data_IF_944795226895
#
_entry.id   IF_944795226895
#
_cell.length_a   1.000
_cell.length_b   1.000
_cell.length_c   1.000
_cell.angle_alpha   90.00
_cell.angle_beta   90.00
_cell.angle_gamma   90.00
#
_symmetry.space_group_name_H-M   'P 1'
#
loop_
_entity.id
_entity.type
_entity.pdbx_description
1 polymer ?
#
# COMPACT_ATOMS: atom_id res chain seq x y z
N UNK A 1 -10.23 14.83 2.13
CA UNK A 1 -9.62 15.91 0.50
C UNK A 1 -9.85 15.07 -0.71
N UNK A 2 -10.85 15.69 -1.83
CA UNK A 2 -10.63 15.07 -3.05
C UNK A 2 -10.46 15.63 -3.92
N UNK A 3 -9.42 15.37 -4.97
CA UNK A 3 -8.97 15.99 -5.87
C UNK A 3 -9.48 15.29 -7.59
N UNK A 4 -9.20 16.00 -8.14
CA UNK A 4 -9.69 15.10 -9.77
C UNK A 4 -7.78 15.45 -10.38
N UNK A 5 -7.34 13.85 -10.71
CA UNK A 5 -5.89 13.63 -11.09
C UNK A 5 -5.88 14.54 -11.96
N UNK A 6 -6.37 14.32 -13.14
CA UNK A 6 -5.88 14.88 -14.85
C UNK A 6 -5.48 16.15 -14.24
N UNK A 7 -6.62 17.17 -14.10
CA UNK A 7 -6.44 18.74 -13.72
C UNK A 7 -5.79 19.11 -12.34
N UNK A 8 -6.23 18.29 -11.28
CA UNK A 8 -5.65 18.47 -9.75
C UNK A 8 -6.17 19.46 -9.39
N UNK A 9 -7.75 19.20 -9.79
CA UNK A 9 -8.45 20.48 -9.47
C UNK A 9 -9.06 20.18 -7.98
N UNK A 10 -9.26 21.09 -6.93
CA UNK A 10 -9.89 20.37 -5.92
C UNK A 10 -10.87 20.32 -5.76
N UNK A 11 -12.07 19.13 -5.96
CA UNK A 11 -13.62 19.02 -5.76
C UNK A 11 -13.82 19.08 -4.20
N UNK A 12 -13.41 18.65 -3.62
CA UNK A 12 -14.09 18.88 -2.09
C UNK A 12 -13.06 18.94 -1.16
N UNK A 13 -13.09 19.78 0.19
CA UNK A 13 -12.67 19.38 1.18
C UNK A 13 -13.38 20.22 2.51
N UNK A 14 -13.60 18.98 3.05
CA UNK A 14 -14.96 18.98 4.34
C UNK A 14 -14.17 19.17 5.71
N UNK A 15 -13.99 19.16 6.62
CA UNK A 15 -14.35 18.97 7.85
C UNK A 15 -15.22 17.80 8.70
N UNK A 16 -14.75 17.02 8.84
CA UNK A 16 -16.23 15.92 9.43
C UNK A 16 -15.63 15.36 10.50
N UNK A 17 -16.66 14.88 11.72
CA UNK A 17 -16.44 14.60 12.61
C UNK A 17 -15.61 12.77 12.84
N UNK A 18 -15.61 12.20 11.36
CA UNK A 18 -15.31 10.91 12.08
C UNK A 18 -14.74 10.43 10.56
N UNK A 19 -14.12 9.40 10.06
CA UNK A 19 -13.65 9.36 8.98
C UNK A 19 -14.16 7.90 8.47
N UNK A 20 -15.78 7.58 8.80
CA UNK A 20 -16.19 6.23 9.02
C UNK A 20 -17.01 6.05 7.64
N UNK A 21 -17.22 5.02 6.88
CA UNK A 21 -18.16 4.51 5.38
C UNK A 21 -19.09 5.28 5.17
N UNK A 22 -20.03 5.59 6.33
CA UNK A 22 -20.82 6.35 5.84
C UNK A 22 -20.72 7.94 5.78
N UNK A 23 -19.73 8.26 6.29
CA UNK A 23 -19.13 9.71 6.00
C UNK A 23 -18.59 9.84 4.51
N UNK A 24 -18.26 9.06 4.17
CA UNK A 24 -17.56 9.13 3.46
C UNK A 24 -18.18 8.23 1.66
N UNK A 25 -19.29 7.64 1.95
CA UNK A 25 -20.54 7.25 1.07
C UNK A 25 -21.20 8.96 0.54
N UNK A 26 -21.37 9.20 1.36
CA UNK A 26 -22.40 10.85 1.76
C UNK A 26 -21.52 11.68 0.69
N UNK A 27 -20.07 11.83 0.90
CA UNK A 27 -19.43 12.75 0.07
C UNK A 27 -19.46 12.32 -1.88
N UNK A 28 -19.36 11.14 -1.64
CA UNK A 28 -18.91 10.64 -3.08
C UNK A 28 -20.58 10.53 -3.71
N UNK A 29 -21.53 10.21 -2.88
CA UNK A 29 -23.46 10.77 -3.15
C UNK A 29 -23.22 12.03 -3.98
N UNK A 30 -22.33 12.83 -3.60
CA UNK A 30 -22.92 14.19 -3.85
C UNK A 30 -21.98 14.52 -5.47
N UNK A 31 -21.59 13.82 -5.57
CA UNK A 31 -20.83 13.63 -7.36
C UNK A 31 -21.84 12.55 -8.18
N UNK A 32 -22.87 12.67 -8.58
CA UNK A 32 -23.69 11.84 -9.88
C UNK A 32 -23.12 11.37 -11.09
N UNK A 33 -21.92 12.20 -11.46
CA UNK A 33 -21.30 11.89 -12.69
C UNK A 33 -19.58 11.50 -12.20
N UNK A 34 -19.52 10.95 -10.78
CA UNK A 34 -18.20 10.66 -10.64
C UNK A 34 -18.36 8.83 -11.38
N UNK A 35 -17.36 8.72 -11.92
CA UNK A 35 -17.10 7.10 -12.46
C UNK A 35 -16.04 6.15 -12.07
N UNK A 36 -15.04 7.05 -11.27
CA UNK A 36 -13.60 6.01 -10.51
C UNK A 36 -13.35 7.01 -9.61
N UNK A 37 -13.06 5.96 -8.45
CA UNK A 37 -12.27 6.54 -7.01
C UNK A 37 -11.07 6.31 -7.28
N UNK A 38 -9.67 6.20 -7.16
CA UNK A 38 -8.36 6.04 -6.51
C UNK A 38 -8.17 6.45 -5.09
N UNK A 39 -8.41 5.86 -4.53
CA UNK A 39 -7.82 5.78 -2.97
C UNK A 39 -6.71 4.94 -2.61
N UNK A 40 -6.07 5.52 -1.41
CA UNK A 40 -5.47 4.72 -0.76
C UNK A 40 -6.58 3.22 0.34
N UNK A 41 -5.49 2.43 0.70
CA UNK A 41 -5.89 1.23 1.77
C UNK A 41 -7.18 1.64 3.06
N UNK A 42 -6.99 2.41 3.40
CA UNK A 42 -8.23 3.20 4.03
C UNK A 42 -9.72 2.24 4.12
N UNK A 43 -9.57 1.80 5.54
CA UNK A 43 -10.80 1.04 6.25
C UNK A 43 -12.10 1.53 5.96
N UNK A 44 -12.20 2.74 6.03
CA UNK A 44 -13.63 3.43 6.40
C UNK A 44 -13.93 3.96 4.88
N UNK A 45 -12.61 4.72 4.14
CA UNK A 45 -12.76 4.74 2.73
C UNK A 45 -13.33 3.86 1.65
N UNK A 46 -13.07 2.87 2.23
CA UNK A 46 -13.02 1.41 1.12
C UNK A 46 -14.66 1.02 1.51
N UNK A 47 -15.07 0.74 2.55
CA UNK A 47 -16.80 0.77 3.03
C UNK A 47 -17.39 1.78 2.27
N UNK A 48 -16.70 2.83 2.44
CA UNK A 48 -18.03 4.32 1.73
C UNK A 48 -18.15 3.97 0.41
N UNK A 49 -16.86 3.49 -0.71
CA UNK A 49 -16.75 3.28 -1.60
C UNK A 49 -18.16 2.22 -1.76
N UNK A 50 -17.68 0.88 -1.11
CA UNK A 50 -18.53 -0.17 -1.52
C UNK A 50 -20.43 0.25 -1.29
N UNK A 51 -20.37 1.31 -0.19
CA UNK A 51 -21.87 1.83 -0.01
C UNK A 51 -22.76 2.64 -0.86
N UNK A 52 -21.32 3.67 -1.74
CA UNK A 52 -21.77 4.00 -2.75
C UNK A 52 -21.95 3.18 -4.54
N UNK A 53 -21.15 2.44 -3.99
CA UNK A 53 -21.26 1.36 -5.43
C UNK A 53 -22.94 0.57 -5.03
N UNK A 54 -23.16 0.18 -4.00
CA UNK A 54 -24.32 -0.60 -3.96
C UNK A 54 -25.45 0.23 -3.72
N UNK A 55 -25.73 1.63 -3.22
CA UNK A 55 -26.90 2.74 -3.83
C UNK A 55 -26.98 2.88 -5.21
N UNK A 56 -25.71 3.14 -6.19
CA UNK A 56 -26.05 3.57 -7.09
C UNK A 56 -25.92 1.92 -8.34
N UNK A 57 -26.01 0.83 -7.70
CA UNK A 57 -26.68 0.01 -8.39
C UNK A 57 -28.30 -0.32 -8.14
N UNK A 58 -28.87 -0.22 -6.96
CA UNK A 58 -29.99 0.31 -6.48
C UNK A 58 -31.09 0.90 -7.38
N UNK A 59 -29.98 2.11 -7.50
CA UNK A 59 -30.61 3.15 -8.22
C UNK A 59 -30.53 2.94 -9.89
N UNK A 60 -30.47 2.23 -10.67
CA UNK A 60 -30.14 1.73 -11.73
C UNK A 60 -28.95 2.67 -12.31
N UNK A 61 -27.82 3.37 -11.56
CA UNK A 61 -27.26 4.17 -11.81
C UNK A 61 -25.85 3.26 -12.23
N UNK A 62 -25.19 4.15 -13.74
CA UNK A 62 -23.57 3.24 -13.81
C UNK A 62 -22.58 3.38 -12.68
N UNK A 63 -22.01 1.66 -12.29
CA UNK A 63 -20.90 1.67 -11.32
C UNK A 63 -19.94 2.11 -11.60
N UNK A 64 -19.31 2.56 -10.01
CA UNK A 64 -18.77 3.69 -9.68
C UNK A 64 -17.44 2.43 -9.71
N UNK A 65 -16.54 2.60 -10.22
CA UNK A 65 -14.40 1.48 -10.39
C UNK A 65 -13.94 2.56 -9.21
N UNK A 66 -13.20 1.38 -8.61
CA UNK A 66 -12.74 1.69 -7.25
C UNK A 66 -11.34 1.15 -7.46
N UNK A 67 -10.12 1.68 -7.38
CA UNK A 67 -8.99 1.41 -7.48
C UNK A 67 -7.93 1.92 -6.11
N UNK A 68 -7.18 1.39 -5.89
CA UNK A 68 -6.04 1.48 -4.67
C UNK A 68 -4.93 2.22 -5.12
N UNK A 69 -4.63 3.16 -4.71
CA UNK A 69 -3.48 4.14 -5.27
C UNK A 69 -1.97 3.10 -5.51
N UNK A 70 -1.82 2.78 -6.65
CA UNK A 70 -0.42 2.01 -6.65
C UNK A 70 0.84 2.75 -6.24
N UNK A 71 1.23 3.96 -5.97
CA UNK A 71 2.30 4.45 -4.86
C UNK A 71 1.80 4.32 -3.99
N UNK A 72 0.78 4.35 -2.97
CA UNK A 72 0.66 4.23 -1.62
C UNK A 72 0.84 2.79 -1.16
N UNK A 73 0.09 1.64 -2.30
CA UNK A 73 0.53 0.06 -2.21
C UNK A 73 1.81 -0.06 -1.81
N UNK A 74 2.31 0.32 -2.83
CA UNK A 74 4.02 -0.30 -2.59
C UNK A 74 5.26 0.61 -2.06
N UNK A 75 4.44 2.12 -1.58
CA UNK A 75 5.06 2.77 -0.21
C UNK A 75 4.80 1.46 0.83
N UNK A 76 4.00 1.07 0.94
CA UNK A 76 3.65 0.15 2.36
C UNK A 76 3.86 -0.85 1.97
N UNK A 77 4.03 -1.57 1.12
CA UNK A 77 4.62 -3.06 0.82
C UNK A 77 6.62 -3.04 0.75
N UNK A 78 6.87 -1.91 0.49
CA UNK A 78 8.55 -1.57 0.41
C UNK A 78 8.49 -1.56 2.01
N UNK A 79 7.79 -0.40 2.51
CA UNK A 79 8.18 -0.26 4.61
C UNK A 79 8.06 -1.77 4.62
N UNK A 80 6.95 -2.80 4.33
CA UNK A 80 7.21 -4.25 5.62
C UNK A 80 8.13 -4.74 4.61
N UNK A 81 8.44 -4.59 3.43
CA UNK A 81 9.63 -5.77 3.23
C UNK A 81 11.03 -5.28 3.49
N UNK A 82 11.03 -3.83 3.67
CA UNK A 82 12.35 -3.05 4.50
C UNK A 82 12.17 -4.20 6.01
N UNK A 83 11.29 -3.65 6.58
CA UNK A 83 11.48 -4.00 7.89
C UNK A 83 11.51 -5.76 8.12
N UNK A 84 11.01 -6.82 6.89
CA UNK A 84 11.67 -7.96 6.91
C UNK A 84 13.10 -8.66 6.45
N UNK A 85 13.15 -7.47 5.90
CA UNK A 85 14.21 -7.47 5.43
C UNK A 85 15.62 -7.04 6.30
N UNK A 86 15.38 -5.79 6.94
CA UNK A 86 16.57 -5.71 7.93
C UNK A 86 16.50 -6.86 9.22
N UNK A 87 15.42 -7.36 9.85
CA UNK A 87 15.25 -8.39 10.55
C UNK A 87 15.96 -9.38 9.87
N UNK A 88 15.57 -10.33 8.83
CA UNK A 88 17.09 -11.08 8.61
C UNK A 88 17.94 -10.71 8.14
N UNK A 89 18.23 -10.07 7.99
CA UNK A 89 20.06 -9.21 7.78
C UNK A 89 20.69 -9.15 9.20
N UNK A 90 19.86 -8.56 10.46
CA UNK A 90 20.44 -8.22 11.64
C UNK A 90 20.69 -10.03 12.49
N UNK A 91 19.59 -11.01 11.73
CA UNK A 91 19.96 -12.16 12.13
C UNK A 91 21.21 -12.96 11.76
N UNK A 92 21.31 -12.92 10.20
CA UNK A 92 22.47 -13.40 9.50
C UNK A 92 23.88 -12.52 10.34
N UNK A 93 23.38 -11.15 10.40
CA UNK A 93 24.72 -10.60 11.26
C UNK A 93 25.58 -11.18 12.44
N UNK A 94 24.34 -11.63 13.75
CA UNK A 94 24.25 -12.38 14.70
C UNK A 94 25.05 -13.59 13.89
N UNK A 95 24.65 -14.63 13.40
CA UNK A 95 24.87 -15.85 12.89
C UNK A 95 26.49 -15.94 12.51
N UNK A 96 26.66 -14.71 11.49
CA UNK A 96 28.53 -14.90 11.55
C UNK A 96 28.98 -14.25 12.59
N UNK A 97 28.47 -13.82 13.44
CA UNK A 97 29.40 -12.79 14.73
C UNK A 97 29.85 -14.46 15.97
N UNK A 98 28.83 -15.20 15.48
CA UNK A 98 28.64 -16.56 16.48
C UNK A 98 29.64 -17.49 15.64
N UNK A 99 29.75 -17.20 14.36
CA UNK A 99 30.81 -18.32 13.95
C UNK A 99 31.89 -18.18 13.69
N UNK A 100 32.90 -19.62 14.25
CA UNK A 100 33.95 -20.11 14.70
C UNK A 100 34.85 -19.27 13.31
N UNK A 101 36.23 -18.66 13.49
CA UNK A 101 37.04 -18.13 13.14
C UNK A 101 37.88 -19.04 11.83
N UNK A 102 38.11 -20.65 12.53
CA UNK A 102 38.08 -21.61 11.68
C UNK A 102 37.69 -21.68 9.80
N UNK A 103 36.26 -21.95 10.46
CA UNK A 103 35.34 -21.80 9.51
C UNK A 103 35.42 -20.79 8.16
N UNK A 104 35.42 -19.41 8.83
CA UNK A 104 35.73 -18.85 7.32
C UNK A 104 37.19 -18.63 6.92
N UNK A 105 37.94 -19.05 7.76
CA UNK A 105 39.26 -19.72 7.25
C UNK A 105 39.37 -20.75 5.98
N UNK A 106 38.19 -21.66 6.45
CA UNK A 106 38.23 -23.00 5.34
C UNK A 106 37.22 -22.34 3.83
N UNK A 107 36.18 -21.34 4.55
CA UNK A 107 35.03 -20.77 3.58
C UNK A 107 36.36 -20.22 2.22
N UNK A 108 37.29 -19.20 2.71
CA UNK A 108 38.24 -18.60 2.15
C UNK A 108 39.15 -19.61 1.39
N UNK A 109 39.64 -20.58 1.55
CA UNK A 109 40.45 -21.62 0.72
C UNK A 109 39.43 -22.31 -0.13
N UNK A 110 38.10 -22.56 0.32
CA UNK A 110 37.33 -23.04 -1.00
C UNK A 110 37.13 -22.26 -1.80
N UNK A 111 36.67 -20.88 -1.71
CA UNK A 111 36.74 -19.97 -3.14
C UNK A 111 37.70 -19.90 -3.76
N UNK A 112 38.83 -19.89 -3.54
CA UNK A 112 40.20 -19.60 -3.88
C UNK A 112 40.48 -20.90 -4.66
N UNK A 113 40.17 -22.14 -4.40
CA UNK A 113 39.99 -23.40 -5.20
C UNK A 113 39.05 -23.73 -6.38
N UNK A 114 38.00 -23.04 -5.80
CA UNK A 114 36.52 -22.68 -6.54
C UNK A 114 36.68 -21.93 -7.71
N UNK A 115 37.92 -20.60 -7.80
CA UNK A 115 38.71 -19.79 -9.17
C UNK A 115 39.67 -19.54 -9.19
N UNK A 116 40.15 -20.77 -9.99
CA UNK A 116 41.41 -20.84 -10.40
C UNK A 116 41.57 -19.74 -11.66
N UNK A 117 42.91 -19.41 -11.20
CA UNK A 117 43.37 -17.97 -12.32
C UNK A 117 43.96 -18.45 -12.81
#
# INVERSE_FOLDING_TARGET
MVVEPESLCWMTGRMVKARDGATWAEEFARFPALKAVVRDDGTGLGKGVRLERARRRAAGLPDLDDSLDVFHTLREGGRALRKTWGAAGRALERADAARPAVKQGTADEIFLDANPS
#
